data_IF_729766374155
#
_entry.id   IF_729766374155
#
_cell.length_a   1.000
_cell.length_b   1.000
_cell.length_c   1.000
_cell.angle_alpha   90.00
_cell.angle_beta   90.00
_cell.angle_gamma   90.00
#
_symmetry.space_group_name_H-M   'P 1'
#
loop_
_entity.id
_entity.type
_entity.pdbx_description
1 polymer ?
#
# COMPACT_ATOMS: atom_id res chain seq x y z
N UNK A 1 0.24 21.03 -4.65
CA UNK A 1 -0.35 19.85 -3.77
C UNK A 1 0.61 19.36 -2.82
N UNK A 2 0.21 19.96 -1.62
CA UNK A 2 1.25 19.94 -0.54
C UNK A 2 1.58 18.64 0.06
N UNK A 3 2.44 17.77 1.00
CA UNK A 3 2.73 16.52 0.85
C UNK A 3 2.19 15.44 0.59
N UNK A 4 2.76 14.85 -0.36
CA UNK A 4 2.97 13.64 -1.48
C UNK A 4 4.23 12.88 -0.89
N UNK A 5 5.05 13.45 -0.27
CA UNK A 5 7.34 13.36 -0.28
C UNK A 5 7.04 11.79 1.01
N UNK A 6 5.93 11.81 2.12
CA UNK A 6 6.51 11.29 3.38
C UNK A 6 5.80 9.79 2.87
N UNK A 7 4.65 9.83 2.06
CA UNK A 7 3.83 8.50 1.80
C UNK A 7 4.64 7.72 0.63
N UNK A 8 5.47 8.77 -0.29
CA UNK A 8 5.43 7.97 -1.38
C UNK A 8 6.57 7.40 -1.22
N UNK A 9 7.87 7.56 0.18
CA UNK A 9 9.12 6.88 0.43
C UNK A 9 8.60 5.81 1.08
N UNK A 10 7.28 6.05 2.43
CA UNK A 10 7.21 4.59 2.61
C UNK A 10 6.65 3.58 1.86
N UNK A 11 5.97 3.95 0.77
CA UNK A 11 5.40 3.22 -0.65
C UNK A 11 6.40 2.55 -0.74
N UNK A 12 7.64 3.50 -1.08
CA UNK A 12 8.86 2.47 -1.92
C UNK A 12 9.33 1.31 -0.95
N UNK A 13 9.26 2.28 0.76
CA UNK A 13 10.19 1.28 1.51
C UNK A 13 9.24 -0.18 1.80
N UNK A 14 7.84 -0.20 1.36
CA UNK A 14 7.06 -1.22 1.40
C UNK A 14 6.95 -2.14 0.40
N UNK A 15 7.05 -1.23 -0.87
CA UNK A 15 7.46 -1.74 -2.66
C UNK A 15 8.30 -3.03 -2.06
N UNK A 16 9.61 -2.50 -1.37
CA UNK A 16 10.97 -3.39 -0.80
C UNK A 16 10.60 -4.58 -0.24
N UNK A 17 9.27 -4.46 0.75
CA UNK A 17 9.17 -5.68 1.66
C UNK A 17 8.29 -6.23 1.32
N UNK A 18 6.86 -5.97 0.49
CA UNK A 18 6.49 -6.69 0.11
C UNK A 18 5.43 -5.53 -1.37
N UNK A 19 5.74 -6.32 -2.21
CA UNK A 19 5.70 -5.35 -3.70
C UNK A 19 3.98 -5.47 -4.25
N UNK A 20 3.96 -6.66 -3.81
CA UNK A 20 2.39 -6.65 -3.84
C UNK A 20 1.34 -5.84 -3.36
N UNK A 21 1.73 -5.89 -1.70
CA UNK A 21 0.41 -5.01 -0.61
C UNK A 21 1.09 -3.19 -1.57
N UNK A 22 2.20 -3.13 -1.83
CA UNK A 22 2.14 -1.63 -1.95
C UNK A 22 1.19 -1.31 -3.57
N UNK A 23 1.47 -2.48 -4.23
CA UNK A 23 0.66 -2.06 -5.60
C UNK A 23 -1.36 -1.93 -5.18
N UNK A 24 -1.20 -3.01 -4.47
CA UNK A 24 -2.56 -2.67 -4.30
C UNK A 24 -2.93 -1.07 -3.34
N UNK A 25 -2.04 -0.74 -2.34
CA UNK A 25 -2.15 0.73 -2.25
C UNK A 25 -2.21 1.61 -3.64
N UNK A 26 -0.88 1.52 -4.39
CA UNK A 26 -0.85 2.48 -5.19
C UNK A 26 -2.06 2.54 -6.12
N UNK A 27 -3.03 0.93 -6.32
CA UNK A 27 -4.41 0.81 -7.45
C UNK A 27 -5.42 2.08 -6.72
N UNK A 28 -5.32 1.24 -5.39
CA UNK A 28 -6.80 2.12 -4.50
C UNK A 28 -5.93 3.66 -4.57
N UNK A 29 -5.17 4.18 -3.93
CA UNK A 29 -4.91 5.27 -4.12
C UNK A 29 -5.02 6.50 -5.39
N UNK A 30 -4.18 5.74 -6.43
CA UNK A 30 -4.00 6.54 -7.62
C UNK A 30 -5.01 6.14 -8.52
N UNK A 31 -5.60 4.89 -8.78
CA UNK A 31 -6.73 4.59 -9.82
C UNK A 31 -8.36 4.25 -9.09
N UNK A 32 -8.53 4.44 -7.66
CA UNK A 32 -9.77 4.76 -7.09
C UNK A 32 -10.25 3.08 -7.41
N UNK A 33 -9.97 2.34 -7.58
CA UNK A 33 -9.50 0.70 -7.99
C UNK A 33 -10.36 0.09 -6.21
N UNK A 34 -11.52 -0.78 -6.58
CA UNK A 34 -11.62 -1.38 -5.29
C UNK A 34 -10.80 -2.20 -5.11
N UNK A 35 -11.02 -2.88 -3.75
CA UNK A 35 -9.65 -3.85 -3.54
C UNK A 35 -9.87 -5.60 -4.38
N UNK A 36 -11.31 -5.91 -4.64
CA UNK A 36 -11.75 -6.97 -6.01
C UNK A 36 -10.77 -6.15 -7.12
N UNK A 37 -11.13 -5.17 -7.44
CA UNK A 37 -10.38 -4.66 -9.57
C UNK A 37 -8.93 -4.73 -9.17
N UNK A 38 -8.57 -4.29 -7.49
CA UNK A 38 -7.04 -4.43 -7.81
C UNK A 38 -6.25 -5.95 -7.24
N UNK A 39 -7.24 -6.81 -6.72
CA UNK A 39 -6.68 -8.06 -6.86
C UNK A 39 -7.10 -8.99 -8.43
N UNK A 40 -8.11 -8.48 -9.15
CA UNK A 40 -7.99 -9.16 -10.62
C UNK A 40 -6.54 -8.15 -11.58
N UNK A 41 -6.88 -7.22 -11.48
CA UNK A 41 -5.34 -6.61 -11.86
C UNK A 41 -4.04 -7.02 -11.42
N UNK A 42 -4.08 -7.82 -10.23
CA UNK A 42 -2.80 -8.10 -9.86
C UNK A 42 -3.00 -9.84 -9.96
N UNK A 43 -3.75 -10.40 -10.24
CA UNK A 43 -4.13 -12.02 -10.47
C UNK A 43 -3.67 -12.18 -9.71
N UNK A 44 -4.84 -11.97 -8.48
CA UNK A 44 -5.11 -12.84 -7.22
C UNK A 44 -6.56 -12.40 -6.75
N UNK A 45 -6.99 -13.57 -5.97
CA UNK A 45 -8.30 -13.36 -5.36
C UNK A 45 -8.72 -12.35 -4.46
N UNK A 46 -10.13 -11.58 -4.51
CA UNK A 46 -9.88 -10.63 -3.43
C UNK A 46 -9.97 -11.15 -2.09
N UNK A 47 -10.19 -12.17 -1.47
CA UNK A 47 -9.35 -12.42 0.17
C UNK A 47 -8.04 -12.30 -0.25
N UNK A 48 -6.90 -12.49 -1.22
CA UNK A 48 -5.70 -11.68 -0.92
C UNK A 48 -5.35 -10.12 -0.81
N UNK A 49 -5.82 -10.27 -2.17
CA UNK A 49 -6.07 -8.57 -1.71
C UNK A 49 -6.56 -7.75 -1.19
N UNK A 50 -7.17 -7.97 0.06
CA UNK A 50 -7.94 -7.99 1.28
C UNK A 50 -6.72 -7.85 2.89
N UNK A 51 -6.14 -8.88 2.35
CA UNK A 51 -5.10 -9.23 2.78
C UNK A 51 -4.01 -8.57 2.61
N UNK A 52 -3.56 -8.15 1.52
CA UNK A 52 -2.40 -7.87 1.55
C UNK A 52 -2.54 -6.53 1.59
N UNK A 53 -3.92 -5.42 1.51
CA UNK A 53 -4.28 -4.09 1.88
C UNK A 53 -4.17 -4.24 3.52
N UNK A 54 -4.87 -4.88 3.97
CA UNK A 54 -4.49 -5.27 5.61
C UNK A 54 -2.98 -4.67 6.11
N UNK A 55 -2.13 -6.10 5.66
CA UNK A 55 -0.70 -5.87 5.65
C UNK A 55 -0.13 -4.14 5.40
N UNK A 56 -0.51 -3.92 4.34
CA UNK A 56 0.11 -2.48 3.56
C UNK A 56 -0.10 -1.17 4.37
N UNK A 57 -1.31 -1.67 5.31
CA UNK A 57 -2.13 -0.61 5.85
C UNK A 57 -1.04 -0.51 7.57
N UNK A 58 -0.84 -1.93 7.84
CA UNK A 58 -0.40 -2.03 9.23
C UNK A 58 1.20 -1.64 9.12
N UNK A 59 1.59 -1.44 8.07
CA UNK A 59 3.10 -1.92 7.61
C UNK A 59 3.38 0.17 7.85
N UNK A 60 2.76 0.58 6.70
CA UNK A 60 2.72 2.06 6.66
C UNK A 60 2.40 2.82 8.26
N UNK A 61 1.69 2.20 8.88
CA UNK A 61 1.48 2.70 9.72
C UNK A 61 2.22 2.88 10.82
N UNK A 62 3.29 1.60 10.93
CA UNK A 62 4.24 1.51 11.92
C UNK A 62 5.85 2.01 11.45
N UNK A 63 6.01 2.49 9.95
CA UNK A 63 6.63 3.03 8.98
C UNK A 63 6.95 4.21 9.38
N UNK A 64 5.54 4.94 9.23
CA UNK A 64 5.40 6.74 9.25
C UNK A 64 5.94 6.93 11.06
N UNK A 65 5.08 6.17 11.91
CA UNK A 65 5.35 6.44 13.66
C UNK A 65 7.04 6.21 13.87
N UNK A 66 7.85 5.12 12.82
CA UNK A 66 9.03 4.93 13.68
C UNK A 66 9.52 6.66 12.62
N UNK A 67 9.36 6.92 11.38
CA UNK A 67 9.82 8.09 11.04
C UNK A 67 9.51 9.76 11.68
N UNK A 68 8.21 9.62 12.21
CA UNK A 68 8.43 10.91 12.57
C UNK A 68 8.60 11.39 14.16
N UNK A 69 9.61 9.61 14.68
CA UNK A 69 9.67 9.87 15.85
C UNK A 69 11.86 10.19 15.86
N UNK A 70 12.57 10.40 14.75
CA UNK A 70 13.32 9.97 14.38
C UNK A 70 14.04 11.38 13.85
#
# INVERSE_FOLDING_TARGET
MPNNLLINESLARLARENSRAAQIVQLRFFTGLSLEQAGEVLGVTERTAKRDWAFARAWLYHDMRASIQS
#
